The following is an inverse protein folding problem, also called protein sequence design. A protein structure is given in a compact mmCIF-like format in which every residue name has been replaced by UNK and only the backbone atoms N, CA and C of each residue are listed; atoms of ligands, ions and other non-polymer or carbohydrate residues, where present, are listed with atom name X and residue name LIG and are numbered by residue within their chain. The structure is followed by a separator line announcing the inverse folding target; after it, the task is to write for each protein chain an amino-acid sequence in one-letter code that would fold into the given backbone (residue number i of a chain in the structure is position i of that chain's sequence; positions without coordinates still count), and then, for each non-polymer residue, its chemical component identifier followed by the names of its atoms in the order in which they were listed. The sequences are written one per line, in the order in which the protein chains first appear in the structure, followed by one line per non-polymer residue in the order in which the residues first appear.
data_IF_396040631290
#
_entry.id   IF_396040631290
#
_cell.length_a   1.000
_cell.length_b   1.000
_cell.length_c   1.000
_cell.angle_alpha   90.00
_cell.angle_beta   90.00
_cell.angle_gamma   90.00
#
_symmetry.space_group_name_H-M   'P 1'
#
loop_
_entity.id
_entity.type
_entity.pdbx_description
1 polymer ?
#
# COMPACT_ATOMS: atom_id res chain seq x y z
N UNK A 1 54.48 14.83 -19.20
CA UNK A 1 53.25 15.61 -17.92
C UNK A 1 52.11 16.16 -18.70
N UNK A 2 51.55 16.41 -19.84
CA UNK A 2 50.34 17.53 -19.90
C UNK A 2 49.39 16.35 -20.75
N UNK A 3 49.96 15.02 -20.84
CA UNK A 3 49.04 13.99 -21.46
C UNK A 3 48.41 13.60 -19.92
N UNK A 4 48.78 13.48 -18.83
CA UNK A 4 48.50 12.93 -17.32
C UNK A 4 47.97 13.96 -16.94
N UNK A 5 48.06 15.04 -16.97
CA UNK A 5 46.97 16.29 -16.35
C UNK A 5 45.52 16.38 -17.37
N UNK A 6 45.61 15.93 -19.02
CA UNK A 6 44.09 15.86 -19.59
C UNK A 6 43.21 14.64 -19.38
N UNK A 7 43.88 13.54 -18.96
CA UNK A 7 43.49 12.16 -18.72
C UNK A 7 42.67 12.15 -16.83
N UNK A 8 43.74 13.04 -15.85
CA UNK A 8 42.78 13.15 -14.49
C UNK A 8 41.48 14.07 -14.78
N UNK A 9 41.69 15.57 -15.75
CA UNK A 9 40.42 16.01 -15.67
C UNK A 9 39.36 15.23 -16.59
N UNK A 10 39.21 14.61 -17.47
CA UNK A 10 38.44 13.93 -18.26
C UNK A 10 37.91 12.55 -16.97
N UNK A 11 38.71 11.96 -15.80
CA UNK A 11 38.37 11.29 -15.16
C UNK A 11 37.12 12.23 -13.86
N UNK A 12 37.50 13.25 -13.74
CA UNK A 12 37.05 14.19 -12.85
C UNK A 12 35.43 14.41 -13.18
N UNK A 13 35.06 14.67 -14.82
CA UNK A 13 33.94 14.97 -15.29
C UNK A 13 32.67 13.91 -15.10
N UNK A 14 33.14 12.50 -14.85
CA UNK A 14 32.56 11.53 -15.04
C UNK A 14 31.77 10.98 -14.00
N UNK A 15 32.15 12.08 -12.89
CA UNK A 15 31.03 11.44 -11.53
C UNK A 15 30.08 12.49 -11.30
N UNK A 16 29.38 12.94 -12.68
CA UNK A 16 28.41 13.30 -11.75
C UNK A 16 27.03 12.71 -12.11
N UNK A 17 26.80 12.46 -10.58
CA UNK A 17 25.23 11.90 -10.35
C UNK A 17 24.28 12.85 -10.80
N UNK A 18 23.41 11.86 -11.88
CA UNK A 18 22.27 12.07 -12.43
C UNK A 18 21.63 13.29 -11.48
N UNK A 19 21.55 14.60 -11.40
CA UNK A 19 20.23 15.57 -10.36
C UNK A 19 18.68 14.59 -10.87
N UNK A 20 17.85 14.21 -9.71
CA UNK A 20 16.87 13.49 -9.54
C UNK A 20 15.71 14.60 -9.48
N UNK A 21 14.85 14.63 -10.87
CA UNK A 21 13.50 15.45 -10.19
C UNK A 21 12.42 14.86 -10.41
N UNK A 22 11.55 14.41 -9.53
CA UNK A 22 10.15 14.16 -9.34
C UNK A 22 9.18 14.89 -9.17
N UNK A 23 7.89 15.03 -9.66
CA UNK A 23 6.87 15.70 -9.37
C UNK A 23 6.00 14.51 -8.16
N UNK A 24 5.49 15.29 -7.27
CA UNK A 24 5.23 14.25 -6.02
C UNK A 24 3.58 14.52 -6.44
N UNK A 25 2.42 13.31 -5.44
CA UNK A 25 1.28 13.74 -5.75
C UNK A 25 0.11 15.16 -5.64
N UNK A 26 1.46 16.32 -5.05
CA UNK A 26 0.78 17.57 -4.71
C UNK A 26 0.94 18.33 -5.88
N UNK A 27 1.55 17.80 -6.44
CA UNK A 27 2.65 18.35 -7.65
C UNK A 27 3.27 19.47 -7.57
N UNK A 28 4.42 18.76 -6.67
CA UNK A 28 5.46 20.05 -6.19
C UNK A 28 6.32 19.22 -6.63
N UNK A 29 7.80 19.53 -7.03
CA UNK A 29 8.72 19.30 -7.89
C UNK A 29 9.47 18.78 -6.91
N UNK A 30 10.07 17.69 -6.82
CA UNK A 30 11.00 17.87 -5.76
C UNK A 30 12.97 17.38 -6.31
N UNK A 31 13.50 18.42 -5.95
CA UNK A 31 14.73 17.90 -7.27
C UNK A 31 15.59 17.42 -5.57
N UNK A 32 16.72 16.13 -5.95
CA UNK A 32 17.24 15.81 -5.32
C UNK A 32 19.24 15.68 -5.96
N UNK A 33 19.99 16.11 -5.54
CA UNK A 33 21.46 15.77 -6.40
C UNK A 33 22.01 14.69 -6.40
N UNK A 34 21.30 13.82 -6.64
CA UNK A 34 21.79 12.10 -6.77
C UNK A 34 20.55 11.55 -6.62
N UNK A 35 20.84 10.12 -6.85
CA UNK A 35 19.61 9.47 -6.20
C UNK A 35 19.99 8.88 -4.71
N UNK A 36 19.14 8.98 -3.51
CA UNK A 36 19.40 8.93 -2.21
C UNK A 36 19.61 7.88 -1.99
N UNK A 37 20.62 7.72 -1.18
CA UNK A 37 21.60 6.26 -0.26
C UNK A 37 21.22 6.49 1.12
N UNK A 38 19.96 7.39 1.89
CA UNK A 38 19.32 7.22 2.96
C UNK A 38 18.13 7.59 2.84
N UNK A 39 17.45 7.13 3.13
CA UNK A 39 15.60 6.90 3.01
C UNK A 39 15.11 6.64 4.45
N UNK A 40 14.35 7.51 4.48
CA UNK A 40 12.62 7.25 5.76
C UNK A 40 11.62 6.82 4.92
N UNK A 41 10.76 6.34 5.24
CA UNK A 41 9.87 5.51 4.80
C UNK A 41 8.65 5.99 5.65
N UNK A 42 7.37 6.61 6.04
CA UNK A 42 6.49 6.80 6.60
C UNK A 42 5.51 6.36 6.29
N UNK A 43 5.33 5.17 5.28
CA UNK A 43 4.01 4.41 4.64
C UNK A 43 4.89 3.01 4.54
N UNK A 44 3.90 1.88 4.83
CA UNK A 44 4.35 0.84 4.48
C UNK A 44 4.08 0.28 3.06
N UNK A 45 3.09 0.27 2.29
CA UNK A 45 3.39 0.28 0.77
C UNK A 45 4.78 0.72 -0.08
N UNK A 46 5.15 2.43 0.72
CA UNK A 46 6.30 2.73 0.34
C UNK A 46 7.52 2.00 0.49
N UNK A 47 7.79 1.92 1.76
CA UNK A 47 8.92 0.89 2.22
C UNK A 47 8.28 -0.51 0.97
N UNK A 48 7.80 -1.18 1.02
CA UNK A 48 7.45 -2.45 0.17
C UNK A 48 8.33 -2.11 -1.32
N UNK A 49 7.58 -0.69 -2.23
CA UNK A 49 8.03 -0.50 -3.01
C UNK A 49 9.38 0.34 -3.31
N UNK A 50 9.88 0.66 -2.12
CA UNK A 50 11.18 0.68 -2.19
C UNK A 50 12.73 -0.59 -1.83
N UNK A 51 11.97 -1.49 -1.46
CA UNK A 51 12.53 -2.81 -1.47
C UNK A 51 12.44 -3.16 -2.97
N UNK A 52 11.11 -3.52 -3.52
CA UNK A 52 10.97 -4.56 -4.81
C UNK A 52 11.81 -3.73 -5.66
N UNK A 53 11.76 -2.09 -5.73
CA UNK A 53 12.46 -1.51 -6.95
C UNK A 53 13.98 -2.12 -6.45
N UNK A 54 14.43 -2.52 -5.43
CA UNK A 54 15.79 -3.09 -4.97
C UNK A 54 16.89 -2.47 -4.35
N UNK A 55 16.44 -1.20 -3.57
CA UNK A 55 16.82 -0.05 -2.62
C UNK A 55 16.53 -0.55 -1.33
N UNK A 56 16.34 -1.44 -0.71
CA UNK A 56 15.85 -1.60 0.41
C UNK A 56 16.97 -1.68 1.57
N UNK A 57 18.15 -2.06 1.26
CA UNK A 57 19.72 -1.24 2.23
C UNK A 57 19.88 -0.09 2.05
N UNK A 58 19.01 1.13 1.54
CA UNK A 58 18.84 2.53 1.41
C UNK A 58 18.26 2.99 2.45
N UNK A 59 17.16 1.93 2.94
CA UNK A 59 16.21 2.36 3.93
C UNK A 59 16.81 2.54 5.51
N UNK A 60 16.93 3.52 6.27
CA UNK A 60 17.77 4.01 7.18
C UNK A 60 16.70 3.83 8.70
N UNK A 61 15.24 4.32 7.87
CA UNK A 61 13.90 4.28 9.00
C UNK A 61 12.38 4.12 8.36
N UNK A 62 11.84 2.73 8.85
CA UNK A 62 10.63 3.15 8.30
C UNK A 62 9.79 3.72 9.58
N UNK A 63 8.73 3.87 9.47
CA UNK A 63 7.36 3.82 9.97
C UNK A 63 6.78 2.59 11.17
N UNK A 64 6.16 2.43 12.01
CA UNK A 64 6.19 1.47 13.16
C UNK A 64 4.86 0.32 12.40
N UNK A 65 4.47 0.42 11.02
CA UNK A 65 3.52 -0.54 10.32
C UNK A 65 4.34 -1.25 9.39
N UNK A 66 5.68 -0.48 9.03
CA UNK A 66 6.43 -1.16 8.03
C UNK A 66 7.05 -2.86 8.55
N UNK A 67 6.67 -3.72 8.22
CA UNK A 67 7.22 -5.11 8.63
C UNK A 67 7.26 -5.84 7.58
N UNK A 68 7.53 -5.73 6.35
CA UNK A 68 7.79 -6.34 5.17
C UNK A 68 8.31 -5.55 4.44
N UNK A 69 9.72 -6.32 3.33
CA UNK A 69 10.37 -7.36 4.18
C UNK A 69 10.81 -7.74 5.18
N UNK A 70 11.08 -8.58 5.72
CA UNK A 70 11.34 -8.82 6.92
C UNK A 70 12.33 -8.14 7.54
N UNK A 71 13.45 -7.77 7.16
CA UNK A 71 14.83 -7.15 6.89
C UNK A 71 14.08 -5.57 7.66
N UNK A 72 13.40 -5.15 7.56
CA UNK A 72 13.06 -3.85 7.18
C UNK A 72 12.25 -3.68 8.95
N UNK A 73 12.16 -4.97 9.40
CA UNK A 73 12.02 -5.03 11.17
C UNK A 73 12.99 -4.60 11.89
N UNK A 74 14.35 -4.80 11.53
CA UNK A 74 15.45 -4.45 12.60
C UNK A 74 15.73 -2.43 12.13
N UNK A 75 15.34 -2.00 11.59
CA UNK A 75 15.24 -0.27 11.06
C UNK A 75 14.96 -0.29 12.44
N UNK A 76 15.39 1.75 12.52
CA UNK A 76 14.90 2.20 13.68
C UNK A 76 13.38 2.51 13.25
N UNK A 77 12.16 2.54 14.00
CA UNK A 77 10.98 3.01 14.01
C UNK A 77 10.61 4.24 14.48
N UNK A 78 10.09 5.16 13.51
CA UNK A 78 10.02 6.68 13.52
C UNK A 78 8.95 7.18 13.70
N UNK A 79 8.09 6.25 14.50
CA UNK A 79 6.09 6.45 14.35
C UNK A 79 5.47 6.33 13.30
N UNK A 80 4.08 6.47 13.73
CA UNK A 80 2.87 6.50 12.64
C UNK A 80 3.05 7.77 11.49
N UNK A 81 1.83 7.46 10.60
CA UNK A 81 1.05 8.60 9.86
C UNK A 81 0.78 9.86 10.51
N UNK A 82 0.16 9.45 11.78
CA UNK A 82 0.08 10.93 12.85
C UNK A 82 1.14 10.99 14.02
N UNK A 83 1.93 10.34 14.01
CA UNK A 83 2.65 10.24 15.30
C UNK A 83 4.05 10.30 15.21
N UNK A 84 4.38 10.60 13.59
CA UNK A 84 5.59 10.83 13.12
C UNK A 84 6.77 11.24 14.33
N UNK A 85 8.40 10.56 15.17
CA UNK A 85 9.04 11.29 15.67
C UNK A 85 10.06 11.98 14.79
N UNK A 86 9.72 13.42 14.54
CA UNK A 86 10.63 14.35 13.82
C UNK A 86 11.94 14.67 14.40
N UNK A 87 12.18 14.11 15.54
CA UNK A 87 13.51 14.50 16.47
C UNK A 87 14.41 13.06 15.92
N UNK A 88 14.27 11.81 16.01
CA UNK A 88 14.79 10.60 15.16
C UNK A 88 14.47 10.53 14.28
N UNK A 89 13.81 11.03 12.74
CA UNK A 89 13.96 11.46 11.59
C UNK A 89 15.40 12.18 11.17
N UNK A 90 14.62 13.55 11.25
CA UNK A 90 16.28 14.04 11.78
C UNK A 90 17.32 13.48 12.09
N UNK A 91 17.22 12.96 12.92
CA UNK A 91 18.68 12.45 13.81
C UNK A 91 19.24 11.35 12.54
N UNK A 92 18.31 10.90 11.65
CA UNK A 92 18.93 9.91 10.66
C UNK A 92 19.64 10.39 9.57
N UNK A 93 19.58 11.38 9.47
CA UNK A 93 19.95 12.34 8.45
C UNK A 93 19.49 11.56 6.76
N UNK A 94 18.40 11.98 7.11
CA UNK A 94 17.73 11.40 5.22
C UNK A 94 18.09 11.98 4.18
N UNK A 95 18.28 11.77 3.22
CA UNK A 95 18.53 12.49 1.71
C UNK A 95 16.99 12.79 1.45
N UNK A 96 15.98 11.30 1.31
CA UNK A 96 14.63 11.60 1.45
C UNK A 96 13.78 11.32 2.59
N UNK A 97 12.59 11.69 2.37
CA UNK A 97 11.71 10.56 3.16
C UNK A 97 10.59 10.77 2.13
N UNK A 98 10.11 9.42 2.57
CA UNK A 98 8.98 9.27 2.08
C UNK A 98 8.09 8.95 2.66
N UNK A 99 6.48 9.96 2.32
CA UNK A 99 5.23 9.89 2.96
C UNK A 99 3.78 10.13 2.08
N UNK A 100 2.56 9.77 2.70
CA UNK A 100 1.62 9.88 3.00
C UNK A 100 1.44 11.73 2.19
N UNK A 101 0.65 11.49 1.25
CA UNK A 101 0.52 13.25 1.08
C UNK A 101 -0.25 14.19 2.08
N UNK A 102 -1.29 12.83 2.84
CA UNK A 102 -2.35 13.04 3.94
C UNK A 102 -1.10 12.98 5.17
N UNK A 103 -0.11 13.16 5.43
CA UNK A 103 0.49 13.10 6.58
C UNK A 103 0.74 14.08 7.15
N UNK A 104 0.81 14.57 8.83
CA UNK A 104 0.56 15.43 9.27
C UNK A 104 2.41 15.73 9.25
N UNK A 105 2.91 15.16 9.18
CA UNK A 105 4.72 15.50 9.50
C UNK A 105 4.90 16.31 8.34
N UNK A 106 4.42 16.24 7.15
CA UNK A 106 4.73 16.75 6.01
C UNK A 106 5.45 18.67 6.47
N UNK A 107 4.55 18.89 6.66
CA UNK A 107 5.00 20.38 6.94
C UNK A 107 5.94 21.05 7.61
N UNK A 108 6.33 20.01 8.89
CA UNK A 108 7.40 20.13 9.70
C UNK A 108 8.85 19.38 9.39
N UNK A 109 8.81 18.66 8.70
CA UNK A 109 9.82 17.86 7.93
C UNK A 109 10.05 18.87 6.66
N UNK A 110 9.73 19.86 6.26
CA UNK A 110 10.09 20.61 4.88
C UNK A 110 10.61 21.81 5.91
N UNK A 111 9.77 22.05 7.09
CA UNK A 111 10.64 23.64 7.39
C UNK A 111 11.60 23.22 8.18
N UNK A 112 12.21 21.85 8.50
CA UNK A 112 13.40 21.60 8.70
C UNK A 112 14.43 21.71 7.73
N UNK A 113 13.98 21.32 6.48
CA UNK A 113 15.14 21.47 5.02
C UNK A 113 14.82 20.37 4.93
N UNK A 114 14.22 19.26 5.00
CA UNK A 114 13.91 17.98 4.36
C UNK A 114 13.49 17.87 3.34
N UNK A 115 14.21 16.79 2.43
CA UNK A 115 14.02 16.56 1.16
C UNK A 115 12.49 15.29 1.81
N UNK A 116 11.12 15.98 0.70
CA UNK A 116 9.83 15.30 1.19
C UNK A 116 9.33 14.85 -0.41
N UNK A 117 9.07 13.50 -0.36
CA UNK A 117 8.16 13.12 -1.67
C UNK A 117 7.03 12.35 -1.21
N UNK A 118 5.75 13.35 -1.53
CA UNK A 118 3.96 12.77 -1.15
C UNK A 118 3.80 12.00 -1.94
N UNK A 119 3.22 10.45 -1.58
CA UNK A 119 3.21 9.66 -2.68
C UNK A 119 1.63 9.21 -1.68
N UNK A 120 0.57 8.93 -2.55
CA UNK A 120 -0.63 8.36 -1.43
C UNK A 120 -1.52 7.22 -3.04
N UNK A 121 -1.47 6.53 -3.05
CA UNK A 121 -1.83 5.29 -3.88
C UNK A 121 -3.22 5.21 -3.35
N UNK A 122 -4.46 5.44 -4.05
CA UNK A 122 -5.71 5.25 -3.94
C UNK A 122 -6.37 4.09 -4.48
N UNK A 123 -5.79 4.01 -6.19
CA UNK A 123 -6.49 3.54 -6.78
C UNK A 123 -5.36 2.17 -7.87
N UNK A 124 -5.62 0.97 -8.70
CA UNK A 124 -4.69 0.85 -9.33
C UNK A 124 -3.98 1.54 -9.93
N UNK A 125 -4.67 2.35 -10.75
CA UNK A 125 -3.74 3.43 -11.58
C UNK A 125 -2.56 4.03 -10.71
N UNK A 126 -2.99 4.71 -9.94
CA UNK A 126 -2.22 5.39 -8.57
C UNK A 126 -1.01 4.33 -7.90
N UNK A 127 -0.93 3.30 -7.97
CA UNK A 127 -0.06 2.55 -7.87
C UNK A 127 0.85 2.11 -8.56
N UNK A 128 0.65 1.73 -10.35
CA UNK A 128 1.72 2.02 -11.15
C UNK A 128 2.37 3.34 -11.42
N UNK A 129 1.77 4.56 -10.79
CA UNK A 129 2.30 5.72 -10.72
C UNK A 129 3.47 5.46 -9.69
N UNK A 130 2.63 5.41 -8.24
CA UNK A 130 3.51 5.15 -7.18
C UNK A 130 5.15 4.46 -7.49
N UNK A 131 4.71 3.46 -8.00
CA UNK A 131 5.67 2.85 -8.21
C UNK A 131 6.70 3.28 -9.20
N UNK A 132 6.43 4.14 -10.58
CA UNK A 132 7.27 4.83 -11.34
C UNK A 132 8.19 6.15 -10.87
N UNK A 133 7.37 6.96 -10.10
CA UNK A 133 7.70 8.12 -9.03
C UNK A 133 9.06 7.41 -7.98
N UNK A 134 8.81 6.05 -7.46
CA UNK A 134 9.76 5.82 -6.47
C UNK A 134 10.52 5.47 -7.71
N UNK A 135 10.47 4.67 -8.22
CA UNK A 135 11.53 4.21 -9.40
C UNK A 135 12.60 5.54 -9.48
N UNK A 136 12.01 6.29 -10.36
CA UNK A 136 12.54 8.12 -10.44
C UNK A 136 13.31 8.45 -9.57
N UNK A 137 12.75 8.47 -8.56
CA UNK A 137 13.68 8.82 -7.19
C UNK A 137 14.50 7.73 -6.76
N UNK A 138 14.91 6.79 -6.84
CA UNK A 138 15.69 5.66 -6.71
C UNK A 138 16.51 5.43 -7.59
N UNK A 139 16.59 6.34 -8.87
CA UNK A 139 17.06 6.15 -10.38
C UNK A 139 17.03 4.69 -10.75
N UNK A 140 16.09 3.90 -10.56
CA UNK A 140 15.90 2.24 -10.93
C UNK A 140 14.75 2.25 -12.33
N UNK A 141 15.28 1.69 -12.83
CA UNK A 141 14.51 0.85 -14.29
C UNK A 141 13.94 -0.20 -13.94
N UNK A 142 13.60 -0.71 -12.87
CA UNK A 142 12.34 -1.57 -12.69
C UNK A 142 11.35 -1.64 -12.33
N UNK A 143 10.56 -0.56 -12.61
CA UNK A 143 8.80 -0.23 -11.94
C UNK A 143 8.50 -0.87 -13.61
N UNK A 144 8.83 -0.61 -14.60
CA UNK A 144 7.56 -1.80 -15.44
C UNK A 144 8.01 -3.22 -15.76
N UNK A 145 8.82 -3.74 -14.93
CA UNK A 145 8.87 -5.18 -14.65
C UNK A 145 8.39 -5.47 -13.57
N UNK A 146 8.19 -4.70 -12.17
CA UNK A 146 7.38 -4.71 -11.29
C UNK A 146 5.93 -4.69 -11.29
N UNK A 147 5.64 -3.35 -11.89
CA UNK A 147 4.05 -3.90 -12.51
C UNK A 147 3.76 -4.48 -13.27
N UNK A 148 4.23 -4.89 -14.73
CA UNK A 148 4.26 -6.24 -15.14
C UNK A 148 3.97 -7.81 -14.37
N UNK A 149 4.85 -7.61 -12.82
CA UNK A 149 4.60 -9.17 -11.73
C UNK A 149 3.45 -9.55 -11.72
N UNK A 150 3.09 -7.72 -10.53
CA UNK A 150 1.85 -7.47 -10.44
C UNK A 150 0.57 -7.57 -11.06
N UNK A 151 0.57 -7.38 -12.51
CA UNK A 151 -0.66 -6.96 -13.08
C UNK A 151 -1.03 -8.25 -13.47
N UNK A 152 0.10 -9.72 -13.93
CA UNK A 152 -0.02 -10.65 -14.57
C UNK A 152 -0.54 -11.60 -13.24
N UNK A 153 -0.01 -11.41 -11.66
CA UNK A 153 -0.12 -11.68 -11.10
C UNK A 153 -1.42 -11.89 -10.57
N UNK A 154 -2.25 -10.62 -10.38
CA UNK A 154 -3.80 -10.23 -10.34
C UNK A 154 -4.39 -11.50 -11.52
N UNK A 155 -4.07 -10.89 -12.64
CA UNK A 155 -5.14 -11.41 -13.59
C UNK A 155 -4.99 -13.58 -13.46
N UNK A 156 -3.64 -13.64 -13.12
CA UNK A 156 -3.46 -15.18 -12.47
C UNK A 156 -4.61 -15.35 -11.89
N UNK A 157 -5.15 -15.05 -10.51
CA UNK A 157 -6.01 -15.03 -9.86
C UNK A 157 -6.72 -15.36 -9.95
N UNK A 158 -7.66 -13.75 -11.00
CA UNK A 158 -8.68 -13.82 -11.24
C UNK A 158 -9.31 -14.77 -12.18
N UNK A 159 -8.36 -15.73 -12.97
CA UNK A 159 -9.03 -16.27 -13.98
C UNK A 159 -9.33 -17.91 -13.22
N UNK A 160 -8.44 -17.99 -11.84
CA UNK A 160 -8.70 -19.05 -10.72
C UNK A 160 -9.90 -19.42 -10.36
N UNK A 161 -10.70 -17.88 -10.08
CA UNK A 161 -12.10 -17.65 -9.47
C UNK A 161 -12.89 -18.98 -10.57
N UNK A 162 -13.52 -19.97 -9.70
CA UNK A 162 -14.54 -20.59 -10.95
C UNK A 162 -15.81 -19.69 -11.29
N UNK A 163 -16.59 -19.55 -12.55
CA UNK A 163 -17.27 -18.81 -13.14
C UNK A 163 -18.47 -18.90 -12.19
N UNK A 164 -19.22 -20.00 -11.70
CA UNK A 164 -20.42 -20.13 -10.85
C UNK A 164 -20.14 -19.16 -9.64
N UNK A 165 -18.94 -18.67 -9.36
CA UNK A 165 -18.89 -17.77 -8.07
C UNK A 165 -18.16 -15.82 -8.32
N UNK A 166 -18.21 -15.76 -9.84
CA UNK A 166 -18.07 -14.46 -10.51
C UNK A 166 -19.45 -13.79 -9.79
N UNK A 167 -18.78 -12.39 -9.94
CA UNK A 167 -20.51 -11.27 -9.18
C UNK A 167 -20.86 -11.68 -8.12
N UNK A 168 -20.36 -12.69 -6.62
CA UNK A 168 -20.67 -12.11 -5.50
C UNK A 168 -20.73 -11.11 -5.06
N UNK A 169 -21.67 -10.84 -4.38
CA UNK A 169 -21.74 -9.04 -3.53
C UNK A 169 -21.07 -9.64 -2.15
N UNK A 170 -19.55 -8.56 -2.20
CA UNK A 170 -18.78 -8.68 -1.24
C UNK A 170 -19.04 -7.09 -0.68
N UNK A 171 -18.73 -7.44 0.68
CA UNK A 171 -18.47 -5.94 1.56
C UNK A 171 -17.06 -6.32 2.40
N UNK A 172 -16.25 -5.55 2.04
CA UNK A 172 -14.76 -4.99 2.60
C UNK A 172 -14.38 -4.63 3.46
N UNK A 173 -14.14 -4.66 4.89
CA UNK A 173 -14.21 -3.58 6.07
C UNK A 173 -12.93 -3.86 6.02
N UNK A 174 -12.25 -1.94 6.31
CA UNK A 174 -10.74 -1.67 6.02
C UNK A 174 -10.65 -1.81 7.74
N UNK A 175 -11.71 -0.88 8.58
CA UNK A 175 -11.57 -0.69 9.70
C UNK A 175 -12.71 -0.84 10.33
N UNK A 176 -12.59 -1.07 12.03
CA UNK A 176 -14.20 -1.78 12.43
C UNK A 176 -15.08 -0.60 12.86
N UNK A 177 -14.65 0.95 12.91
CA UNK A 177 -15.11 2.52 13.10
C UNK A 177 -16.54 2.49 12.02
N UNK A 178 -16.94 1.73 11.32
CA UNK A 178 -16.91 0.76 9.77
C UNK A 178 -16.35 1.49 8.58
N UNK A 179 -14.88 1.21 8.45
CA UNK A 179 -14.46 2.06 7.52
C UNK A 179 -14.79 0.86 5.99
N UNK A 180 -15.35 1.05 4.88
CA UNK A 180 -14.81 0.64 4.04
C UNK A 180 -14.37 0.69 2.75
N UNK A 181 -14.26 -0.59 2.31
CA UNK A 181 -13.28 -0.07 0.74
C UNK A 181 -14.73 -0.25 -0.06
N UNK A 182 -14.70 1.07 -1.11
CA UNK A 182 -15.61 1.20 -1.94
C UNK A 182 -15.07 0.79 -3.47
N UNK A 183 -16.22 0.81 -4.37
CA UNK A 183 -15.78 0.26 -5.44
C UNK A 183 -14.44 1.51 -6.27
N UNK A 184 -15.00 2.85 -5.74
CA UNK A 184 -13.18 3.59 -5.92
C UNK A 184 -11.86 3.37 -5.74
N UNK A 185 -11.65 2.62 -4.48
CA UNK A 185 -10.50 2.21 -4.06
C UNK A 185 -9.91 0.86 -4.70
N UNK A 186 -8.41 0.83 -4.86
CA UNK A 186 -7.50 0.17 -5.18
C UNK A 186 -7.84 -1.29 -4.84
N UNK A 187 -8.62 -1.48 -3.43
CA UNK A 187 -9.41 -2.85 -3.03
C UNK A 187 -10.83 -3.46 -3.76
N UNK A 188 -11.30 -1.89 -4.01
CA UNK A 188 -12.50 -2.06 -4.85
C UNK A 188 -12.23 -2.63 -6.42
N UNK A 189 -11.33 -1.95 -6.86
CA UNK A 189 -10.84 -2.33 -8.18
C UNK A 189 -10.19 -4.19 -8.48
N UNK A 190 -9.55 -4.19 -7.31
CA UNK A 190 -9.12 -5.89 -7.05
C UNK A 190 -10.36 -6.64 -7.07
N UNK A 191 -11.14 -6.31 -6.19
CA UNK A 191 -12.27 -7.23 -6.03
C UNK A 191 -12.94 -7.33 -7.36
N UNK A 192 -13.08 -6.24 -8.37
CA UNK A 192 -13.95 -6.37 -9.35
C UNK A 192 -13.15 -6.98 -10.49
N UNK A 193 -11.55 -7.02 -10.58
CA UNK A 193 -10.91 -7.76 -11.05
C UNK A 193 -10.82 -8.91 -11.12
N UNK A 194 -10.88 -9.14 -10.03
CA UNK A 194 -10.90 -11.24 -9.30
C UNK A 194 -12.13 -11.27 -10.18
N UNK A 195 -12.85 -10.44 -10.42
CA UNK A 195 -14.73 -10.78 -10.58
C UNK A 195 -15.93 -11.20 -9.56
N UNK A 196 -15.41 -10.05 -8.82
CA UNK A 196 -16.50 -10.13 -7.10
C UNK A 196 -17.12 -8.67 -7.35
N UNK A 197 -18.21 -8.28 -7.00
CA UNK A 197 -19.29 -7.47 -6.67
C UNK A 197 -18.80 -6.62 -5.61
N UNK A 198 -18.60 -5.26 -6.06
CA UNK A 198 -18.28 -4.58 -4.32
C UNK A 198 -19.99 -4.01 -4.00
N UNK A 199 -20.58 -4.13 -2.57
CA UNK A 199 -21.91 -3.50 -2.32
C UNK A 199 -21.58 -2.04 -2.13
N UNK A 200 -20.59 -1.81 -2.08
CA UNK A 200 -20.19 -0.44 -1.36
C UNK A 200 -19.94 0.72 -3.10
N UNK A 201 -20.89 1.39 -3.01
CA UNK A 201 -20.97 2.40 -4.08
C UNK A 201 -19.23 3.50 -4.07
N UNK A 202 -18.86 3.77 -5.46
CA UNK A 202 -17.97 4.38 -5.64
C UNK A 202 -18.19 5.66 -5.54
N UNK A 203 -19.39 6.24 -5.79
CA UNK A 203 -19.44 7.58 -5.33
C UNK A 203 -19.65 8.43 -4.01
N UNK A 204 -19.46 7.12 -3.05
CA UNK A 204 -18.85 7.31 -1.53
C UNK A 204 -17.38 7.71 -1.14
N UNK A 205 -16.82 7.70 -2.02
CA UNK A 205 -15.16 7.85 -2.09
C UNK A 205 -14.82 6.66 -1.53
N UNK A 206 -12.93 6.74 -2.05
CA UNK A 206 -12.62 4.95 -1.89
C UNK A 206 -12.82 4.54 -0.53
N UNK A 207 -12.90 5.00 0.86
CA UNK A 207 -12.66 4.36 2.02
C UNK A 207 -14.17 5.01 2.96
N UNK A 208 -15.25 5.26 2.57
CA UNK A 208 -16.17 5.88 2.93
C UNK A 208 -16.19 4.81 4.99
N UNK A 209 -16.53 6.42 5.67
CA UNK A 209 -17.20 5.89 6.94
C UNK A 209 -18.65 5.45 6.89
N UNK A 210 -19.12 4.35 7.21
CA UNK A 210 -20.41 3.62 6.83
C UNK A 210 -20.98 3.68 8.11
N UNK A 211 -22.72 3.93 7.70
CA UNK A 211 -23.27 3.56 9.07
C UNK A 211 -23.66 2.00 8.72
N UNK A 212 -23.75 1.61 10.03
CA UNK A 212 -23.90 -0.38 10.04
C UNK A 212 -25.13 -0.62 9.71
N UNK A 213 -26.22 0.34 9.09
CA UNK A 213 -27.84 -0.31 8.91
C UNK A 213 -27.10 -0.29 7.21
N UNK A 214 -26.13 0.39 6.36
CA UNK A 214 -26.14 0.41 5.43
C UNK A 214 -25.64 -1.15 4.90
N UNK A 215 -25.01 -1.74 5.60
CA UNK A 215 -24.21 -2.87 5.20
C UNK A 215 -25.66 -4.04 5.40
N UNK A 216 -26.48 -3.92 6.25
CA UNK A 216 -27.49 -5.11 6.37
C UNK A 216 -28.11 -4.79 5.35
N UNK A 217 -29.13 -3.52 4.61
CA UNK A 217 -29.72 -3.28 3.66
C UNK A 217 -29.12 -3.71 2.66
N UNK A 218 -27.62 -3.74 2.16
CA UNK A 218 -26.90 -4.06 0.77
C UNK A 218 -26.72 -5.73 1.05
N UNK A 219 -27.25 -6.53 2.15
CA UNK A 219 -26.99 -7.79 2.29
C UNK A 219 -26.06 -8.61 1.45
N UNK A 220 -24.86 -7.95 1.63
CA UNK A 220 -22.87 -8.87 0.93
C UNK A 220 -23.37 -10.11 1.32
N UNK A 221 -23.10 -10.90 0.43
CA UNK A 221 -22.86 -12.86 0.09
C UNK A 221 -21.81 -13.04 0.89
N UNK A 222 -20.85 -12.38 1.15
CA UNK A 222 -19.29 -12.42 1.33
C UNK A 222 -19.06 -11.02 2.63
N UNK A 223 -18.19 -11.51 3.37
CA UNK A 223 -17.80 -10.61 4.39
C UNK A 223 -16.68 -10.78 4.41
N UNK A 224 -15.56 -9.85 3.76
CA UNK A 224 -13.97 -9.82 4.20
C UNK A 224 -13.73 -8.94 4.90
N UNK A 225 -12.74 -9.57 6.23
CA UNK A 225 -12.46 -8.46 7.23
C UNK A 225 -11.13 -8.76 8.04
N UNK A 226 -10.36 -8.40 8.60
CA UNK A 226 -9.29 -8.74 9.04
C UNK A 226 -9.82 -8.88 10.77
N UNK A 227 -8.79 -10.42 11.04
CA UNK A 227 -9.19 -10.47 12.67
C UNK A 227 -9.57 -9.64 13.33
N UNK A 228 -8.62 -8.68 13.94
CA UNK A 228 -8.59 -7.63 14.72
C UNK A 228 -10.10 -7.17 14.90
N UNK A 229 -10.79 -7.12 13.53
CA UNK A 229 -12.16 -6.67 13.56
C UNK A 229 -13.53 -7.33 13.21
N UNK A 230 -13.07 -8.88 13.42
CA UNK A 230 -14.15 -9.72 13.16
C UNK A 230 -15.31 -9.87 14.73
N UNK A 231 -14.62 -9.88 15.99
CA UNK A 231 -15.24 -9.85 16.92
C UNK A 231 -16.25 -8.43 17.31
N UNK A 232 -16.13 -7.30 16.50
CA UNK A 232 -16.77 -6.13 16.29
C UNK A 232 -18.04 -6.65 15.72
N UNK A 233 -18.16 -7.01 14.49
CA UNK A 233 -18.97 -7.48 13.95
C UNK A 233 -20.31 -8.45 14.52
N UNK A 234 -20.00 -9.30 15.26
CA UNK A 234 -20.91 -10.18 16.00
C UNK A 234 -21.77 -9.53 16.90
N UNK A 235 -21.62 -8.36 17.27
CA UNK A 235 -22.31 -7.31 18.06
C UNK A 235 -22.91 -5.82 18.06
N UNK A 236 -22.41 -5.92 16.72
CA UNK A 236 -23.53 -4.90 15.83
C UNK A 236 -24.99 -5.26 15.55
N UNK A 237 -26.03 -4.68 15.56
CA UNK A 237 -27.37 -4.57 15.62
C UNK A 237 -27.77 -5.00 14.33
N UNK A 238 -28.52 -6.51 13.99
CA UNK A 238 -29.02 -6.67 12.31
C UNK A 238 -28.27 -6.92 11.74
N UNK A 239 -26.91 -6.97 12.16
CA UNK A 239 -25.95 -7.88 11.68
C UNK A 239 -25.85 -9.82 11.16
N UNK A 240 -26.44 -10.20 12.26
CA UNK A 240 -27.02 -11.38 12.06
C UNK A 240 -28.33 -11.98 10.87
N UNK A 241 -28.84 -10.96 10.60
CA UNK A 241 -29.82 -11.14 9.51
C UNK A 241 -29.20 -11.20 8.36
N UNK A 242 -27.81 -10.63 8.32
CA UNK A 242 -26.55 -10.60 6.41
C UNK A 242 -26.77 -11.82 6.57
N UNK A 243 -26.74 -12.16 4.65
CA UNK A 243 -26.55 -13.36 4.06
C UNK A 243 -25.29 -14.01 4.33
N UNK A 244 -24.24 -12.99 4.01
CA UNK A 244 -23.00 -13.89 4.67
C UNK A 244 -22.50 -14.26 6.15
N UNK A 245 -23.30 -13.80 7.34
CA UNK A 245 -22.92 -14.31 7.94
C UNK A 245 -23.92 -15.01 8.49
N UNK A 246 -25.13 -15.44 8.36
CA UNK A 246 -26.24 -16.62 8.38
C UNK A 246 -25.35 -17.90 7.94
N UNK A 247 -24.80 -17.47 6.53
CA UNK A 247 -24.43 -18.76 5.54
C UNK A 247 -22.69 -18.81 6.11
N UNK A 248 -22.36 -18.44 7.19
CA UNK A 248 -20.96 -18.33 7.37
C UNK A 248 -19.10 -17.84 6.67
N UNK A 249 -19.89 -17.20 6.10
CA UNK A 249 -19.23 -16.67 4.53
C UNK A 249 -18.75 -15.10 4.88
N UNK A 250 -18.25 -15.21 6.21
CA UNK A 250 -17.07 -14.18 6.52
C UNK A 250 -15.58 -14.59 6.82
N UNK A 251 -14.92 -14.34 5.93
CA UNK A 251 -13.25 -14.31 5.95
C UNK A 251 -12.88 -13.55 6.61
N UNK A 252 -12.21 -14.48 8.13
CA UNK A 252 -11.22 -13.41 8.52
C UNK A 252 -9.72 -13.72 8.33
N UNK A 253 -8.78 -12.27 8.03
CA UNK A 253 -7.48 -12.25 7.54
C UNK A 253 -6.79 -12.31 8.72
N UNK A 254 -5.46 -12.77 8.96
CA UNK A 254 -4.91 -12.67 9.87
C UNK A 254 -4.14 -11.39 9.53
N UNK A 255 -3.51 -10.84 10.93
CA UNK A 255 -3.01 -9.71 10.40
C UNK A 255 -2.14 -9.69 9.70
N UNK A 256 -1.08 -10.16 9.37
CA UNK A 256 -0.41 -10.62 8.25
C UNK A 256 -1.07 -10.18 6.68
N UNK A 257 -1.77 -11.17 6.29
CA UNK A 257 -2.94 -11.40 5.34
C UNK A 257 -3.76 -9.85 5.49
N UNK A 258 -4.23 -9.27 6.41
CA UNK A 258 -4.84 -7.92 6.56
C UNK A 258 -3.49 -6.90 5.91
N UNK A 259 -2.68 -7.23 6.44
CA UNK A 259 -1.37 -6.09 6.04
C UNK A 259 -1.41 -6.02 4.35
N UNK A 260 -1.44 -7.11 3.89
CA UNK A 260 -1.20 -7.81 2.18
C UNK A 260 -2.14 -6.79 1.78
N UNK A 261 -3.83 -7.11 2.24
CA UNK A 261 -4.75 -6.16 1.61
C UNK A 261 -4.79 -4.76 1.89
N UNK A 262 -4.73 -4.41 2.86
CA UNK A 262 -4.85 -3.06 2.56
C UNK A 262 -3.76 -2.15 2.46
N UNK A 263 -2.56 -2.54 1.72
CA UNK A 263 -1.46 -2.16 1.16
C UNK A 263 -1.45 -1.93 -0.12
N UNK A 264 -1.86 -0.92 -0.72
CA UNK A 264 -1.55 -0.54 -2.49
C UNK A 264 0.31 -0.64 -2.69
N UNK A 265 0.11 -1.98 -2.83
CA UNK A 265 2.13 -1.65 -2.97
C UNK A 265 2.06 -3.34 -4.26
N UNK A 266 3.87 -3.86 -4.01
CA UNK A 266 4.16 -4.87 -4.45
C UNK A 266 3.31 -6.02 -4.94
N UNK A 267 2.19 -6.64 -3.27
CA UNK A 267 2.00 -7.52 -2.88
C UNK A 267 0.29 -7.64 -3.29
N UNK A 268 -0.16 -6.81 -4.19
CA UNK A 268 -1.64 -6.96 -4.54
C UNK A 268 -1.74 -7.92 -5.74
N UNK A 269 -0.91 -8.72 -5.72
CA UNK A 269 -1.20 -10.47 -6.66
C UNK A 269 -1.22 -11.34 -5.72
N UNK A 270 -0.79 -11.23 -4.36
CA UNK A 270 -1.04 -12.27 -3.06
C UNK A 270 -2.36 -11.56 -2.46
N UNK A 271 -2.74 -10.70 -2.63
CA UNK A 271 -3.85 -9.90 -1.94
C UNK A 271 -5.06 -10.26 -3.06
N UNK A 272 -4.95 -10.31 -4.27
CA UNK A 272 -6.01 -11.02 -4.96
C UNK A 272 -6.19 -12.61 -4.79
N UNK A 273 -5.02 -13.03 -4.67
CA UNK A 273 -5.18 -14.63 -4.45
C UNK A 273 -5.98 -14.81 -2.97
N UNK A 274 -5.55 -13.92 -1.83
CA UNK A 274 -6.28 -14.39 -0.46
C UNK A 274 -7.80 -14.07 -1.53
N UNK A 275 -8.42 -13.20 -1.73
CA UNK A 275 -9.72 -12.93 -2.44
C UNK A 275 -10.42 -13.75 -2.83
N UNK A 276 -9.37 -14.62 -3.69
CA UNK A 276 -10.17 -15.41 -4.35
C UNK A 276 -10.39 -17.06 -3.47
N UNK A 277 -9.41 -17.14 -2.40
CA UNK A 277 -9.27 -18.14 -1.34
C UNK A 277 -10.37 -18.13 -0.34
N UNK A 278 -10.73 -16.58 -0.22
CA UNK A 278 -12.21 -16.13 0.52
C UNK A 278 -13.19 -16.80 -0.74
N UNK A 279 -13.94 -16.32 -1.36
CA UNK A 279 -14.60 -16.82 -2.49
C UNK A 279 -14.64 -17.59 -3.45
N UNK A 280 -13.95 -18.57 -2.61
CA UNK A 280 -13.91 -20.08 -3.03
C UNK A 280 -14.56 -20.65 -1.49
N UNK A 281 -14.00 -20.02 -0.40
CA UNK A 281 -14.28 -20.71 0.79
C UNK A 281 -12.97 -21.72 1.46
N UNK A 282 -11.85 -21.71 0.73
CA UNK A 282 -10.52 -22.23 1.21
C UNK A 282 -9.88 -21.55 1.99
N UNK A 283 -10.14 -20.09 2.61
CA UNK A 283 -9.93 -18.95 3.35
C UNK A 283 -10.89 -19.49 4.85
N UNK A 284 -11.15 -20.58 5.45
CA UNK A 284 -11.67 -20.71 6.72
C UNK A 284 -11.64 -20.17 7.81
N UNK A 285 -12.05 -18.53 8.17
CA UNK A 285 -11.67 -17.77 9.27
C UNK A 285 -11.59 -19.60 10.12
N UNK A 286 -10.76 -19.28 11.07
CA UNK A 286 -11.15 -19.62 12.54
C UNK A 286 -12.58 -19.45 13.17
N UNK A 287 -12.97 -20.08 12.92
CA UNK A 287 -14.39 -20.06 14.13
C UNK A 287 -13.93 -20.41 15.48
N UNK A 288 -13.35 -19.28 15.82
CA UNK A 288 -13.11 -19.08 17.59
C UNK A 288 -14.53 -19.59 18.15
N UNK A 289 -14.45 -21.27 18.55
CA UNK A 289 -15.31 -21.91 19.44
C UNK A 289 -15.28 -21.00 21.23
#
# INVERSE_FOLDING_TARGET
MMRLLTLLLLALLALRAAAVEVVDDRGVTVQLPAPPQRIVSLLPSLTEVVCELGACDRLVGVDNYSNWPVQVRTLPHVGGLEDANIETIVSLKPDVVLLAASSRAMGRLQGLGLKVVALEPKTLADVRRVIGKVAQVLGSDRAPAVWERINSGVDAAARSLPPGLRGKRVYFEVNSAPYAASEASFIGELLARVGAANVVPGQLGPFPKLNPEFVVRADPEVIMVSDRNAQALRNRPGWDRIQAVREQRVCMFTAEQGDVLVRPGPRMAEGAQLMVQCLTGRLKGRATQ
#
